data_IF_065368878204
#
_entry.id   IF_065368878204
#
_cell.length_a   1.000
_cell.length_b   1.000
_cell.length_c   1.000
_cell.angle_alpha   90.00
_cell.angle_beta   90.00
_cell.angle_gamma   90.00
#
_symmetry.space_group_name_H-M   'P 1'
#
loop_
_entity.id
_entity.type
_entity.pdbx_description
1 polymer ?
#
# COMPACT_ATOMS: atom_id res chain seq x y z
N UNK A 1 -14.52 -4.78 15.00
CA UNK A 1 -13.03 -4.82 14.30
C UNK A 1 -12.81 -2.90 13.45
N UNK A 2 -11.85 -2.91 14.19
CA UNK A 2 -11.26 -1.33 13.86
C UNK A 2 -11.42 -1.40 12.44
N UNK A 3 -12.11 -0.55 11.71
CA UNK A 3 -11.71 -0.17 10.03
C UNK A 3 -10.40 -0.04 9.53
N UNK A 4 -10.02 -0.29 8.05
CA UNK A 4 -8.99 -0.11 7.79
C UNK A 4 -8.22 1.44 7.89
N UNK A 5 -9.15 2.25 7.89
CA UNK A 5 -9.45 3.64 7.93
C UNK A 5 -8.57 3.86 8.78
N UNK A 6 -9.57 3.88 9.71
CA UNK A 6 -9.14 3.85 11.21
C UNK A 6 -7.71 3.50 12.08
N UNK A 7 -7.55 2.19 11.85
CA UNK A 7 -6.13 1.62 12.13
C UNK A 7 -4.93 2.37 11.02
N UNK A 8 -4.69 2.82 10.26
CA UNK A 8 -4.22 3.52 9.54
C UNK A 8 -4.40 5.08 9.72
N UNK A 9 -5.32 5.82 9.93
CA UNK A 9 -5.17 7.09 10.39
C UNK A 9 -4.51 7.53 11.87
N UNK A 10 -4.92 6.35 12.81
CA UNK A 10 -4.88 7.18 14.41
C UNK A 10 -3.57 6.22 14.44
N UNK A 11 -3.28 4.87 13.92
CA UNK A 11 -2.27 4.02 14.76
C UNK A 11 -0.91 3.78 14.31
N UNK A 12 -1.10 3.84 12.74
CA UNK A 12 0.39 3.90 12.07
C UNK A 12 1.20 5.58 12.13
N UNK A 13 1.79 5.53 11.88
CA UNK A 13 2.96 7.11 11.96
C UNK A 13 3.73 6.67 10.87
N UNK A 14 4.63 6.17 10.64
CA UNK A 14 5.39 5.71 9.37
C UNK A 14 5.21 5.03 8.19
N UNK A 15 5.87 5.70 7.05
CA UNK A 15 5.91 4.97 6.23
C UNK A 15 6.12 3.30 6.47
N UNK A 16 7.29 2.86 7.07
CA UNK A 16 7.27 1.68 7.54
C UNK A 16 6.44 0.40 8.20
N UNK A 17 5.86 1.74 8.94
CA UNK A 17 4.14 0.70 10.26
C UNK A 17 3.42 0.52 9.23
N UNK A 18 2.91 1.82 7.91
CA UNK A 18 2.02 1.49 6.60
C UNK A 18 2.25 -0.29 5.73
N UNK A 19 3.46 0.03 5.38
CA UNK A 19 4.17 -1.05 4.53
C UNK A 19 4.28 -1.97 5.52
N UNK A 20 4.48 -2.77 6.61
CA UNK A 20 4.59 -3.62 7.49
C UNK A 20 2.87 -4.19 7.41
N UNK A 21 2.38 -3.09 7.64
CA UNK A 21 1.07 -3.38 7.93
C UNK A 21 0.21 -3.86 7.10
N UNK A 22 0.04 -3.37 5.68
CA UNK A 22 -0.56 -3.63 4.67
C UNK A 22 -0.28 -4.84 3.95
N UNK A 23 0.88 -4.92 3.99
CA UNK A 23 1.55 -6.33 3.51
C UNK A 23 0.83 -7.59 4.18
N UNK A 24 0.89 -7.15 5.83
CA UNK A 24 0.08 -8.16 6.44
C UNK A 24 -1.34 -8.84 6.31
N UNK A 25 -1.93 -7.50 5.61
CA UNK A 25 -3.25 -7.40 5.34
C UNK A 25 -3.13 -8.00 3.98
N UNK A 26 -2.45 -7.80 3.10
CA UNK A 26 -2.53 -8.30 1.93
C UNK A 26 -2.80 -10.08 1.56
N UNK A 27 -1.22 -10.10 2.21
CA UNK A 27 -1.06 -11.36 2.59
C UNK A 27 -2.25 -12.40 3.67
N UNK A 28 -2.81 -11.89 4.29
CA UNK A 28 -4.17 -12.83 4.80
C UNK A 28 -5.23 -12.50 4.06
N UNK A 29 -5.38 -11.65 3.23
CA UNK A 29 -6.46 -11.56 2.05
C UNK A 29 -6.44 -12.05 0.95
N UNK A 30 -5.48 -13.17 0.27
CA UNK A 30 -5.40 -14.31 -0.20
C UNK A 30 -5.12 -13.56 -1.31
N UNK A 31 -4.54 -12.60 -1.83
CA UNK A 31 -5.39 -11.73 -2.75
C UNK A 31 -4.18 -12.85 -4.27
N UNK A 32 -4.73 -12.69 -5.41
CA UNK A 32 -3.69 -12.97 -6.79
C UNK A 32 -2.45 -11.91 -6.90
N UNK A 33 -1.27 -11.98 -7.21
CA UNK A 33 -0.35 -11.47 -7.63
C UNK A 33 0.26 -11.29 -8.46
N UNK A 34 0.18 -10.79 -9.56
CA UNK A 34 0.47 -10.60 -11.27
C UNK A 34 0.78 -10.03 -12.05
N UNK A 35 1.41 -10.16 -12.85
CA UNK A 35 2.27 -8.93 -13.78
C UNK A 35 3.01 -8.07 -13.91
N UNK A 36 4.30 -9.10 -13.35
CA UNK A 36 5.33 -8.60 -12.63
C UNK A 36 5.99 -8.52 -11.08
N UNK A 37 4.43 -8.37 -10.37
CA UNK A 37 4.88 -8.06 -9.16
C UNK A 37 4.51 -10.32 -8.18
N UNK A 38 5.75 -10.01 -7.67
CA UNK A 38 5.58 -11.53 -7.06
C UNK A 38 4.94 -11.49 -5.56
N UNK A 39 4.62 -10.64 -4.84
CA UNK A 39 4.33 -11.26 -3.55
C UNK A 39 3.27 -10.12 -3.08
N UNK A 40 2.72 -9.91 -2.00
CA UNK A 40 2.03 -9.02 -1.04
C UNK A 40 2.96 -7.65 -0.49
N UNK A 41 4.33 -7.81 -0.71
CA UNK A 41 5.02 -7.15 0.20
C UNK A 41 5.71 -5.78 -1.17
N UNK A 42 5.90 -5.99 -2.28
CA UNK A 42 5.78 -5.30 -3.80
C UNK A 42 4.82 -4.54 -4.34
N UNK A 43 3.38 -5.48 -3.97
CA UNK A 43 2.29 -4.60 -4.48
C UNK A 43 1.94 -4.03 -3.12
N UNK A 44 1.76 -4.10 -1.82
CA UNK A 44 1.73 -3.04 -1.07
C UNK A 44 2.41 -1.78 -0.76
N UNK A 45 3.58 -2.29 -1.65
CA UNK A 45 4.85 -0.79 -1.80
C UNK A 45 4.73 0.09 -2.82
N UNK A 46 4.49 -0.78 -4.06
CA UNK A 46 3.81 0.08 -5.28
C UNK A 46 2.72 1.25 -4.88
N UNK A 47 1.54 0.27 -4.31
CA UNK A 47 0.31 1.29 -4.36
C UNK A 47 0.74 2.38 -3.01
N UNK A 48 0.84 2.06 -2.17
CA UNK A 48 2.14 2.88 -1.11
C UNK A 48 2.32 4.32 -1.72
N UNK A 49 3.89 3.83 -2.14
CA UNK A 49 4.08 5.23 -3.23
C UNK A 49 3.43 5.67 -4.59
N UNK A 50 2.59 5.18 -4.60
CA UNK A 50 2.30 5.55 -5.64
C UNK A 50 0.98 7.12 -5.01
N UNK A 51 0.46 6.39 -4.25
CA UNK A 51 -0.52 7.02 -3.32
C UNK A 51 0.21 8.19 -2.68
N UNK A 52 1.29 8.46 -2.27
CA UNK A 52 2.39 9.50 -2.06
C UNK A 52 2.80 10.41 -3.26
N UNK A 53 2.78 9.87 -4.11
CA UNK A 53 3.51 10.27 -5.77
C UNK A 53 5.39 10.53 -5.71
N UNK A 54 5.45 9.25 -5.22
CA UNK A 54 6.99 8.47 -5.14
C UNK A 54 6.98 7.54 -5.81
N UNK A 55 8.22 7.38 -6.59
CA UNK A 55 8.58 6.61 -7.63
C UNK A 55 8.60 4.97 -6.95
N UNK A 56 7.44 4.17 -7.22
CA UNK A 56 7.06 3.02 -7.27
C UNK A 56 8.31 1.96 -7.57
N UNK A 57 9.53 2.26 -7.62
CA UNK A 57 10.68 1.55 -8.33
C UNK A 57 10.84 0.51 -6.90
N UNK A 58 11.59 1.61 -5.99
CA UNK A 58 12.12 0.60 -4.47
C UNK A 58 11.58 1.34 -3.35
N UNK A 59 11.89 0.14 -2.21
CA UNK A 59 11.46 0.99 -1.09
C UNK A 59 12.86 2.25 -0.38
N UNK A 60 12.07 3.34 -0.49
CA UNK A 60 12.93 4.53 -0.16
C UNK A 60 13.64 4.22 1.70
N UNK A 61 14.45 4.13 1.83
CA UNK A 61 14.75 3.89 3.05
C UNK A 61 15.04 5.18 3.52
N UNK A 62 15.27 6.07 3.25
CA UNK A 62 15.90 7.59 3.70
C UNK A 62 14.30 8.24 4.69
N UNK A 63 13.26 7.95 3.38
CA UNK A 63 11.94 7.93 4.33
C UNK A 63 11.27 6.89 5.06
N UNK A 64 12.24 6.06 5.64
CA UNK A 64 11.30 4.47 6.06
C UNK A 64 10.61 5.29 7.49
N UNK A 65 11.28 6.14 7.95
CA UNK A 65 11.01 6.64 9.57
C UNK A 65 10.13 7.99 8.99
N UNK A 66 9.61 8.64 8.28
CA UNK A 66 9.37 9.79 8.04
C UNK A 66 7.71 9.71 8.20
N UNK A 67 6.95 10.39 8.90
CA UNK A 67 5.49 10.48 9.46
C UNK A 67 4.64 10.67 8.37
N UNK A 68 3.63 9.86 7.95
CA UNK A 68 2.72 10.53 6.92
C UNK A 68 1.60 11.69 7.70
N UNK A 69 1.42 12.57 6.70
CA UNK A 69 0.06 13.58 7.07
C UNK A 69 -1.07 12.64 7.04
N UNK A 70 -2.07 13.34 7.72
CA UNK A 70 -3.46 12.76 7.94
C UNK A 70 -3.71 12.22 6.09
N UNK A 71 -3.60 13.55 5.26
CA UNK A 71 -4.50 13.61 3.86
C UNK A 71 -3.54 11.98 3.34
N UNK A 72 -2.39 12.09 3.35
CA UNK A 72 -1.48 10.80 3.42
C UNK A 72 -2.33 9.59 3.81
N UNK A 73 -2.35 9.19 5.21
CA UNK A 73 -3.23 8.49 5.05
C UNK A 73 -4.43 7.99 4.61
N UNK A 74 -5.00 8.86 4.55
CA UNK A 74 -6.68 8.47 3.77
C UNK A 74 -6.64 8.12 2.48
N UNK A 75 -5.47 8.91 1.85
CA UNK A 75 -5.28 8.56 0.35
C UNK A 75 -4.60 6.80 0.22
N UNK A 76 -4.07 6.34 1.44
CA UNK A 76 -3.89 5.34 1.04
C UNK A 76 -4.36 4.52 1.76
N UNK A 77 -5.35 4.38 2.81
CA UNK A 77 -6.16 4.09 3.64
C UNK A 77 -7.49 3.42 2.02
N UNK A 78 -7.87 4.31 1.60
CA UNK A 78 -8.70 3.91 0.41
C UNK A 78 -8.17 3.18 -0.80
N UNK A 79 -6.90 3.30 -1.20
CA UNK A 79 -6.55 2.61 -2.61
C UNK A 79 -6.32 0.82 -1.72
N UNK A 80 -6.17 1.17 -0.34
CA UNK A 80 -5.79 -0.58 0.37
C UNK A 80 -7.63 -1.24 0.18
N UNK A 81 -7.84 -0.61 1.20
CA UNK A 81 -9.20 -0.76 1.47
C UNK A 81 -10.02 -1.74 0.07
N UNK A 82 -9.75 -0.45 -1.09
CA UNK A 82 -10.09 -1.13 -2.85
C UNK A 82 -9.60 -2.59 -2.87
N UNK A 83 -7.99 -2.17 -2.67
CA UNK A 83 -7.40 -3.44 -3.23
C UNK A 83 -8.08 -5.06 -2.63
N UNK A 84 -8.11 -5.07 -1.39
CA UNK A 84 -8.90 -5.91 -0.51
C UNK A 84 -10.11 -6.46 -0.93
N UNK A 85 -11.09 -5.40 -0.70
CA UNK A 85 -12.67 -5.78 -1.02
C UNK A 85 -12.86 -5.94 -2.35
N UNK A 86 -12.29 -5.07 -3.11
CA UNK A 86 -12.67 -5.02 -4.81
C UNK A 86 -12.13 -5.88 -5.39
N UNK A 87 -10.76 -6.72 -5.16
CA UNK A 87 -9.92 -7.47 -5.48
C UNK A 87 -9.37 -7.29 -6.93
N UNK A 88 -8.87 -5.50 -6.89
CA UNK A 88 -8.21 -5.09 -7.98
C UNK A 88 -7.34 -4.99 -7.99
N UNK A 89 -6.22 -5.69 -9.16
CA UNK A 89 -4.87 -5.77 -9.02
C UNK A 89 -3.88 -4.24 -9.17
N UNK A 90 -3.08 -3.96 -8.35
CA UNK A 90 -2.32 -2.51 -8.43
C UNK A 90 -2.51 -2.00 -9.65
N UNK A 91 -2.18 -2.39 -10.64
CA UNK A 91 -2.72 -1.63 -12.11
C UNK A 91 -3.80 -1.26 -12.36
N UNK A 92 -4.53 -1.82 -11.83
CA UNK A 92 -5.50 -1.08 -12.53
C UNK A 92 -6.36 0.53 -11.46
N UNK A 93 -5.44 0.15 -10.30
CA UNK A 93 -5.84 0.99 -9.12
C UNK A 93 -5.09 2.77 -9.59
N UNK A 94 -3.57 2.21 -10.00
CA UNK A 94 -2.65 3.34 -10.04
C UNK A 94 -2.66 3.88 -11.47
N UNK A 95 -3.08 2.92 -12.56
CA UNK A 95 -3.21 3.50 -14.17
C UNK A 95 -1.54 3.27 -14.36
N UNK A 96 -0.60 2.39 -13.94
CA UNK A 96 0.44 2.32 -14.07
C UNK A 96 0.74 0.68 -14.22
N UNK A 97 2.11 0.15 -14.89
CA UNK A 97 1.91 -1.86 -15.23
C UNK A 97 3.61 -1.35 -15.52
N UNK A 98 4.10 -2.19 -14.29
CA UNK A 98 5.91 -2.38 -14.35
C UNK A 98 5.96 -3.81 -15.38
N UNK A 99 6.37 -3.77 -16.01
CA UNK A 99 6.96 -4.98 -16.72
C UNK A 99 8.61 -5.70 -16.13
N UNK A 100 8.78 -6.63 -16.07
CA UNK A 100 9.99 -7.04 -15.99
C UNK A 100 10.78 -7.62 -16.76
#
# INVERSE_FOLDING_TARGET
>A
MTSIQQTIVDELHTLRDVLRWATSQFSAADLFYGHGNTDAFNEALQLILHSLHLPATEFPELFADARLTHAEKHAIADLIERRITDRVPVPYLTHEAWFA
#
